data_IF_762161764812
#
_entry.id   IF_762161764812
#
_cell.length_a   1.000
_cell.length_b   1.000
_cell.length_c   1.000
_cell.angle_alpha   90.00
_cell.angle_beta   90.00
_cell.angle_gamma   90.00
#
_symmetry.space_group_name_H-M   'P 1'
#
loop_
_entity.id
_entity.type
_entity.pdbx_description
1 polymer ?
#
# COMPACT_ATOMS: atom_id res chain seq x y z
N UNK A 1 0.29 5.23 13.61
CA UNK A 1 0.25 6.17 12.65
C UNK A 1 -1.36 6.36 12.41
N UNK A 2 -2.07 8.59 12.17
CA UNK A 2 -2.94 8.06 11.62
C UNK A 2 -2.75 9.51 10.77
N UNK A 3 -3.99 9.13 9.76
CA UNK A 3 -4.20 10.52 8.60
C UNK A 3 -5.10 11.38 8.79
N UNK A 4 -4.97 12.35 7.41
CA UNK A 4 -6.37 12.89 6.80
C UNK A 4 -5.71 13.06 5.17
N UNK A 5 -6.44 12.91 4.40
CA UNK A 5 -6.32 13.61 3.17
C UNK A 5 -7.28 14.33 2.95
N UNK A 6 -7.50 15.08 2.58
CA UNK A 6 -8.93 16.61 1.87
C UNK A 6 -8.35 17.03 0.82
N UNK A 7 -9.84 17.28 -0.32
CA UNK A 7 -9.06 17.88 -1.34
C UNK A 7 -8.79 19.11 -1.26
N UNK A 8 -7.25 19.91 -2.11
CA UNK A 8 -6.92 21.05 -2.08
C UNK A 8 -8.24 21.89 -2.57
N UNK A 9 -8.87 22.91 -1.65
CA UNK A 9 -9.12 24.68 -2.12
C UNK A 9 -8.53 25.19 -1.12
N UNK A 10 -8.07 26.14 -1.27
CA UNK A 10 -7.37 27.39 -1.00
C UNK A 10 -7.87 27.48 0.59
N UNK A 11 -7.03 26.82 1.67
CA UNK A 11 -7.21 27.63 2.90
C UNK A 11 -6.19 27.82 4.08
N UNK A 12 -6.15 28.71 4.67
CA UNK A 12 -4.80 29.39 4.79
C UNK A 12 -4.45 28.00 5.87
N UNK A 13 -3.18 28.77 6.08
CA UNK A 13 -2.20 27.23 6.87
C UNK A 13 -2.37 27.45 8.21
N UNK A 14 -3.37 28.72 9.09
CA UNK A 14 -3.06 28.44 10.62
C UNK A 14 -4.45 27.99 10.64
N UNK A 15 -5.35 27.45 10.56
CA UNK A 15 -6.86 27.32 10.36
C UNK A 15 -6.56 25.62 10.30
N UNK A 16 -5.56 24.81 9.91
CA UNK A 16 -5.19 23.30 9.37
C UNK A 16 -4.79 22.52 10.96
N UNK A 17 -4.06 23.60 11.86
CA UNK A 17 -3.56 22.59 13.18
C UNK A 17 -4.21 22.20 14.34
N UNK A 18 -5.18 22.61 14.32
CA UNK A 18 -6.39 22.41 15.53
C UNK A 18 -7.43 20.66 14.71
N UNK A 19 -7.58 20.31 13.69
CA UNK A 19 -8.22 19.63 12.83
C UNK A 19 -8.08 18.06 13.30
N UNK A 20 -6.74 18.24 13.81
CA UNK A 20 -5.64 16.64 13.58
C UNK A 20 -6.28 15.76 14.59
N UNK A 21 -6.64 15.24 15.37
CA UNK A 21 -6.82 14.86 16.50
C UNK A 21 -7.97 13.90 17.00
N UNK A 22 -9.17 14.21 16.16
CA UNK A 22 -10.45 13.60 16.48
C UNK A 22 -10.93 12.41 15.78
N UNK A 23 -11.62 11.69 16.91
CA UNK A 23 -12.44 10.36 16.46
C UNK A 23 -12.79 10.49 15.05
N UNK A 24 -13.47 9.46 14.52
CA UNK A 24 -14.34 9.82 13.33
C UNK A 24 -16.14 10.25 13.67
N UNK A 25 -15.92 10.25 14.86
CA UNK A 25 -17.54 10.86 15.59
C UNK A 25 -17.55 11.99 15.52
N UNK A 26 -16.26 12.60 15.92
CA UNK A 26 -15.57 14.48 16.49
C UNK A 26 -15.55 15.02 14.80
N UNK A 27 -15.17 14.33 14.13
CA UNK A 27 -15.30 14.68 12.49
C UNK A 27 -16.39 15.03 11.99
N UNK A 28 -17.18 13.69 12.13
CA UNK A 28 -18.37 13.93 12.10
C UNK A 28 -19.52 15.12 12.56
N UNK A 29 -18.93 15.57 13.24
CA UNK A 29 -19.36 16.81 14.18
C UNK A 29 -19.06 18.18 13.78
N UNK A 30 -17.72 18.26 13.36
CA UNK A 30 -16.87 18.74 12.54
C UNK A 30 -17.13 19.68 11.01
N UNK A 31 -17.40 18.28 10.42
CA UNK A 31 -17.41 18.40 9.04
C UNK A 31 -18.37 17.18 8.25
N UNK A 32 -19.99 17.42 8.82
CA UNK A 32 -20.65 16.45 8.56
C UNK A 32 -20.87 16.05 6.96
N UNK A 33 -20.55 17.43 5.74
CA UNK A 33 -20.33 17.29 4.59
C UNK A 33 -19.43 15.13 3.91
N UNK A 34 -18.47 15.78 4.94
CA UNK A 34 -17.29 14.69 4.60
C UNK A 34 -17.44 13.70 4.99
N UNK A 35 -18.13 13.32 6.51
CA UNK A 35 -17.68 12.29 7.55
C UNK A 35 -19.26 11.66 8.04
N UNK A 36 -20.57 12.10 7.73
CA UNK A 36 -21.72 11.50 7.35
C UNK A 36 -21.88 10.15 6.98
N UNK A 37 -22.07 9.30 7.49
CA UNK A 37 -22.03 8.00 7.36
C UNK A 37 -20.65 7.31 6.23
N UNK A 38 -19.98 7.55 7.30
CA UNK A 38 -18.35 7.55 6.67
C UNK A 38 -17.91 7.22 8.43
N UNK A 39 -18.38 6.58 9.21
CA UNK A 39 -17.73 6.20 10.26
C UNK A 39 -17.47 4.46 10.40
N UNK A 40 -17.55 3.85 9.13
CA UNK A 40 -16.88 2.84 8.98
C UNK A 40 -15.22 2.46 9.04
N UNK A 41 -14.77 1.44 9.25
CA UNK A 41 -13.43 1.41 9.36
C UNK A 41 -12.85 0.24 8.87
N UNK A 42 -11.97 0.13 7.30
CA UNK A 42 -11.52 -0.80 6.85
C UNK A 42 -9.97 -1.11 8.00
N UNK A 43 -10.13 -2.60 7.98
CA UNK A 43 -8.53 -3.18 8.63
C UNK A 43 -8.03 -4.01 7.53
N UNK A 44 -6.74 -3.82 6.86
CA UNK A 44 -6.12 -4.59 6.29
C UNK A 44 -5.38 -4.98 6.65
N UNK A 45 -4.97 -6.65 6.21
CA UNK A 45 -4.26 -7.43 6.32
C UNK A 45 -3.92 -8.35 5.21
N UNK A 46 -3.03 -9.38 4.89
CA UNK A 46 -1.57 -9.68 4.16
C UNK A 46 -3.01 -11.21 3.98
N UNK A 47 -3.14 -11.77 4.76
CA UNK A 47 -3.74 -13.13 4.06
C UNK A 47 -5.73 -13.05 4.67
N UNK A 48 -6.67 -14.12 4.01
CA UNK A 48 -7.65 -14.60 4.47
C UNK A 48 -7.99 -14.86 5.55
N UNK A 49 -6.79 -15.92 6.33
CA UNK A 49 -6.66 -16.54 7.61
C UNK A 49 -6.44 -15.45 8.73
N UNK A 50 -5.29 -14.14 8.02
CA UNK A 50 -4.75 -13.15 9.20
C UNK A 50 -6.46 -12.68 9.43
N UNK A 51 -7.55 -12.23 8.34
CA UNK A 51 -8.34 -11.33 8.37
C UNK A 51 -9.18 -12.22 9.06
N UNK A 52 -9.63 -13.90 9.38
CA UNK A 52 -10.40 -14.02 10.44
C UNK A 52 -9.72 -14.08 11.56
N UNK A 53 -8.26 -14.03 11.90
CA UNK A 53 -7.85 -14.06 13.29
C UNK A 53 -7.95 -12.84 13.50
N UNK A 54 -7.54 -11.89 13.18
CA UNK A 54 -7.90 -10.83 13.61
C UNK A 54 -9.30 -10.28 14.12
N UNK A 55 -10.29 -10.60 12.95
CA UNK A 55 -11.85 -10.26 13.07
C UNK A 55 -12.11 -11.56 14.59
N UNK A 56 -11.68 -12.54 14.55
CA UNK A 56 -12.15 -13.51 15.93
C UNK A 56 -11.46 -12.66 17.43
N UNK A 57 -10.21 -11.99 17.17
CA UNK A 57 -9.85 -10.99 18.28
C UNK A 57 -10.54 -10.19 18.64
N UNK A 58 -10.83 -9.37 17.64
CA UNK A 58 -11.84 -8.28 17.91
C UNK A 58 -13.54 -8.40 18.79
N UNK A 59 -13.71 -9.33 17.80
CA UNK A 59 -15.09 -9.82 17.98
C UNK A 59 -15.14 -10.28 19.66
N UNK A 60 -14.44 -11.50 19.97
CA UNK A 60 -14.18 -11.72 21.49
C UNK A 60 -13.74 -10.75 22.45
N UNK A 61 -13.27 -9.52 21.85
CA UNK A 61 -12.80 -8.84 23.20
C UNK A 61 -13.80 -7.34 22.73
N UNK A 62 -14.51 -7.12 22.16
CA UNK A 62 -15.65 -6.22 21.76
C UNK A 62 -17.06 -6.41 22.14
N UNK A 63 -17.46 -8.23 22.03
CA UNK A 63 -18.63 -8.19 21.56
C UNK A 63 -19.41 -8.05 23.32
N UNK A 64 -18.63 -7.23 23.83
CA UNK A 64 -19.07 -7.57 25.58
C UNK A 64 -19.26 -6.06 25.70
N UNK A 65 -18.71 -5.14 24.88
CA UNK A 65 -18.69 -3.57 25.20
C UNK A 65 -19.01 -2.59 24.54
N UNK A 66 -19.80 -3.03 23.16
CA UNK A 66 -19.82 -1.65 21.95
C UNK A 66 -19.96 -1.97 21.10
N UNK A 67 -20.31 -3.10 20.45
CA UNK A 67 -20.65 -3.30 19.11
C UNK A 67 -21.82 -4.58 19.58
N UNK A 68 -22.99 -4.66 18.63
CA UNK A 68 -23.89 -5.98 18.24
C UNK A 68 -23.02 -6.79 17.72
N UNK A 69 -23.42 -8.07 18.01
CA UNK A 69 -22.49 -9.59 17.09
C UNK A 69 -22.28 -9.29 15.75
N UNK A 70 -22.69 -8.32 14.33
CA UNK A 70 -22.55 -8.24 13.27
C UNK A 70 -22.08 -7.07 13.10
N UNK A 71 -21.22 -6.33 14.15
CA UNK A 71 -20.75 -4.46 13.73
C UNK A 71 -18.97 -5.30 13.53
N UNK A 72 -18.60 -6.68 13.40
CA UNK A 72 -17.35 -6.62 13.26
C UNK A 72 -17.29 -7.83 11.97
N UNK A 73 -16.85 -7.80 11.00
CA UNK A 73 -16.82 -9.04 9.93
C UNK A 73 -15.82 -8.74 9.14
N UNK A 74 -15.16 -10.18 8.84
CA UNK A 74 -13.86 -10.64 8.52
C UNK A 74 -14.25 -10.87 6.64
N UNK A 75 -13.83 -10.44 5.41
CA UNK A 75 -13.95 -10.01 4.00
C UNK A 75 -13.51 -12.03 3.87
N UNK A 76 -14.15 -13.00 3.31
CA UNK A 76 -14.03 -13.72 2.94
C UNK A 76 -14.04 -14.50 1.22
N UNK A 77 -13.26 -15.08 0.88
CA UNK A 77 -13.72 -15.92 -0.63
C UNK A 77 -14.86 -16.38 -1.00
N UNK A 78 -15.41 -15.62 -2.34
CA UNK A 78 -16.79 -15.83 -2.27
C UNK A 78 -16.57 -17.55 -2.90
N UNK A 79 -15.77 -18.50 -3.04
CA UNK A 79 -16.00 -19.88 -2.85
C UNK A 79 -15.87 -20.42 -1.29
N UNK A 80 -16.18 -19.44 -0.54
CA UNK A 80 -15.58 -20.20 0.65
C UNK A 80 -17.22 -20.99 1.24
N UNK A 81 -17.09 -21.81 1.89
CA UNK A 81 -18.16 -22.56 2.38
C UNK A 81 -19.53 -21.40 3.17
N UNK A 82 -20.53 -21.56 2.62
CA UNK A 82 -21.90 -20.14 3.37
C UNK A 82 -21.57 -20.05 4.97
N UNK A 83 -21.48 -21.80 5.37
CA UNK A 83 -22.12 -21.30 6.61
C UNK A 83 -20.36 -20.70 7.47
N UNK A 84 -19.58 -20.31 7.07
CA UNK A 84 -18.52 -19.64 7.67
C UNK A 84 -19.04 -18.43 7.64
N UNK A 85 -18.55 -17.48 9.08
CA UNK A 85 -18.62 -16.20 8.78
C UNK A 85 -18.01 -15.58 8.48
N UNK A 86 -18.83 -13.97 7.96
CA UNK A 86 -18.11 -12.99 7.18
C UNK A 86 -19.07 -12.61 6.30
N UNK A 87 -18.19 -11.62 5.40
CA UNK A 87 -18.91 -11.29 4.29
C UNK A 87 -18.30 -11.76 2.80
N UNK A 88 -18.75 -12.06 1.96
CA UNK A 88 -17.98 -12.56 0.78
C UNK A 88 -17.74 -11.53 -0.10
N UNK A 89 -16.87 -11.51 -0.29
CA UNK A 89 -16.01 -10.70 -1.42
C UNK A 89 -17.12 -9.94 -2.51
N UNK A 90 -17.66 -10.38 -3.53
CA UNK A 90 -19.02 -10.11 -3.79
C UNK A 90 -19.81 -8.90 -3.47
N UNK A 91 -20.07 -9.16 -2.33
CA UNK A 91 -21.23 -8.48 -1.09
C UNK A 91 -20.60 -7.50 -0.76
N UNK A 92 -19.08 -6.76 -0.40
CA UNK A 92 -18.64 -6.10 -0.06
C UNK A 92 -19.38 -4.94 -0.34
N UNK A 93 -19.66 -4.41 -1.83
CA UNK A 93 -20.22 -3.85 -2.32
C UNK A 93 -21.39 -2.96 -1.66
N UNK A 94 -22.34 -4.32 -0.84
CA UNK A 94 -23.72 -4.01 -0.34
C UNK A 94 -23.47 -3.37 1.50
N UNK A 95 -21.96 -2.98 1.67
CA UNK A 95 -21.53 -2.98 2.75
C UNK A 95 -22.80 -1.43 3.58
N UNK A 96 -22.78 -0.55 3.04
CA UNK A 96 -23.98 0.26 3.19
C UNK A 96 -25.83 -0.41 3.52
N UNK A 97 -25.66 -1.56 3.57
CA UNK A 97 -26.73 -1.97 3.82
C UNK A 97 -26.55 -2.88 5.02
N UNK A 98 -25.76 -3.25 5.30
CA UNK A 98 -24.90 -4.09 6.65
C UNK A 98 -25.00 -3.43 7.91
N UNK A 99 -25.16 -3.64 8.93
CA UNK A 99 -24.80 -3.10 10.57
C UNK A 99 -23.28 -2.92 10.60
N UNK A 100 -22.40 -3.95 9.97
CA UNK A 100 -21.17 -3.74 9.78
C UNK A 100 -20.11 -2.88 9.62
N UNK A 101 -19.66 -1.86 11.21
CA UNK A 101 -18.99 -0.62 11.45
C UNK A 101 -17.14 -1.45 10.85
N UNK A 102 -16.90 -2.41 11.30
CA UNK A 102 -15.53 -2.89 10.70
C UNK A 102 -15.37 -3.84 10.06
N UNK A 103 -14.86 -3.82 9.20
CA UNK A 103 -14.39 -4.70 8.04
C UNK A 103 -13.16 -4.89 8.62
N UNK A 104 -12.38 -6.52 8.41
CA UNK A 104 -11.03 -6.78 8.11
C UNK A 104 -10.91 -7.56 6.95
N UNK A 105 -9.79 -7.03 5.99
CA UNK A 105 -9.60 -7.80 4.50
C UNK A 105 -8.37 -7.72 4.63
N UNK A 106 -8.00 -8.79 3.72
CA UNK A 106 -6.52 -8.91 2.80
C UNK A 106 -7.05 -7.95 1.78
N UNK A 107 -5.16 -7.03 2.21
CA UNK A 107 -5.10 -6.18 0.49
C UNK A 107 -5.46 -6.78 -0.72
N UNK A 108 -5.17 -7.56 -1.57
CA UNK A 108 -5.56 -7.88 -2.41
C UNK A 108 -6.93 -8.23 -2.73
N UNK A 109 -7.46 -8.66 -1.54
CA UNK A 109 -9.55 -8.22 -2.07
C UNK A 109 -9.99 -7.36 -2.51
N UNK A 110 -9.22 -6.48 -2.23
CA UNK A 110 -9.61 -4.99 -2.20
C UNK A 110 -9.23 -4.41 -3.63
N UNK A 111 -8.26 -4.39 -4.14
CA UNK A 111 -7.50 -3.81 -5.60
C UNK A 111 -8.59 -3.29 -6.20
N UNK A 112 -9.44 -4.92 -7.19
CA UNK A 112 -10.27 -4.30 -7.90
C UNK A 112 -11.53 -4.84 -7.97
N UNK A 113 -12.26 -4.17 -8.98
CA UNK A 113 -13.86 -4.80 -8.61
C UNK A 113 -14.91 -4.09 -7.63
N UNK A 114 -14.55 -3.70 -6.65
CA UNK A 114 -15.50 -3.29 -5.86
C UNK A 114 -15.75 -1.84 -5.28
N UNK A 115 -17.26 -1.37 -5.55
CA UNK A 115 -17.47 0.14 -5.54
C UNK A 115 -18.03 -0.12 -3.84
N UNK A 116 -17.29 0.45 -2.99
CA UNK A 116 -17.61 0.38 -1.41
C UNK A 116 -18.12 1.47 -1.22
N UNK A 117 -19.53 2.20 -1.37
CA UNK A 117 -20.49 3.58 -1.10
C UNK A 117 -21.14 3.51 -0.36
N UNK A 118 -21.56 4.34 0.11
CA UNK A 118 -22.40 5.09 1.28
C UNK A 118 -23.98 5.11 0.20
N UNK A 119 -25.05 5.80 1.15
CA UNK A 119 -25.93 6.15 0.10
C UNK A 119 -26.14 7.24 -0.20
N UNK A 120 -24.98 8.18 -0.31
CA UNK A 120 -24.90 9.44 -0.92
C UNK A 120 -23.49 9.42 -2.10
N UNK A 121 -23.19 8.10 -1.93
CA UNK A 121 -22.66 7.88 -3.43
C UNK A 121 -21.12 7.93 -3.03
N UNK A 122 -20.44 8.47 -1.89
CA UNK A 122 -18.98 8.62 -1.38
C UNK A 122 -18.67 7.40 -0.67
N UNK A 123 -17.18 7.63 -0.67
CA UNK A 123 -16.37 6.29 0.15
C UNK A 123 -17.39 6.06 1.42
N UNK A 124 -17.77 4.26 1.59
CA UNK A 124 -18.42 4.08 2.79
C UNK A 124 -17.30 4.24 4.46
N UNK A 125 -16.22 3.81 3.92
CA UNK A 125 -14.73 3.82 4.80
C UNK A 125 -14.57 5.33 4.84
N UNK A 126 -14.19 5.63 6.44
CA UNK A 126 -13.64 6.86 6.49
C UNK A 126 -12.29 6.58 7.06
N UNK A 127 -11.95 5.62 7.19
CA UNK A 127 -10.35 5.17 7.82
C UNK A 127 -10.32 3.90 7.47
N UNK A 128 -8.64 3.64 7.49
CA UNK A 128 -8.30 2.48 7.16
C UNK A 128 -7.03 2.32 7.94
N UNK A 129 -7.03 1.20 8.47
CA UNK A 129 -5.40 0.31 9.60
C UNK A 129 -5.02 -0.65 8.93
N UNK A 130 -3.76 -0.17 8.49
CA UNK A 130 -2.66 -1.03 7.85
C UNK A 130 -2.05 -2.20 8.78
N UNK A 131 -2.28 -3.34 9.12
CA UNK A 131 -1.74 -3.80 10.44
C UNK A 131 -0.43 -4.56 10.04
N UNK A 132 -0.25 -4.93 8.40
CA UNK A 132 0.99 -5.15 8.01
C UNK A 132 1.36 -4.20 6.76
N UNK A 133 3.08 -4.43 6.56
CA UNK A 133 3.34 -3.93 5.24
C UNK A 133 3.12 -5.08 4.10
N UNK A 134 2.23 -4.43 3.23
CA UNK A 134 2.52 -5.26 2.32
C UNK A 134 3.80 -5.40 1.74
N UNK A 135 4.11 -7.24 1.46
CA UNK A 135 5.63 -7.48 1.43
C UNK A 135 5.15 -8.53 0.27
N UNK A 136 6.12 -8.47 -0.35
CA UNK A 136 6.08 -9.95 -1.31
C UNK A 136 6.32 -11.01 -0.73
N UNK A 137 5.32 -12.34 -1.07
CA UNK A 137 5.05 -13.68 -0.43
C UNK A 137 6.42 -13.86 -0.37
N UNK A 138 7.57 -14.93 0.25
CA UNK A 138 8.63 -14.98 0.82
C UNK A 138 8.61 -16.60 -0.44
N UNK A 139 9.58 -17.00 -0.77
CA UNK A 139 9.86 -18.29 -2.05
C UNK A 139 8.45 -18.09 -3.52
N UNK A 140 8.21 -17.13 -3.29
CA UNK A 140 7.07 -17.09 -4.47
C UNK A 140 8.09 -16.60 -5.99
N UNK A 141 7.79 -18.07 -6.76
CA UNK A 141 8.97 -17.85 -7.88
C UNK A 141 8.28 -16.75 -8.73
N UNK A 142 7.28 -16.61 -8.83
CA UNK A 142 6.84 -15.64 -9.65
C UNK A 142 7.25 -14.18 -9.73
N UNK A 143 7.42 -13.68 -8.37
CA UNK A 143 8.09 -12.20 -8.37
C UNK A 143 9.64 -12.23 -9.47
N UNK A 144 10.42 -13.71 -8.46
CA UNK A 144 11.28 -14.04 -9.50
C UNK A 144 11.03 -13.88 -10.85
N UNK A 145 10.49 -14.57 -11.49
CA UNK A 145 9.98 -14.72 -12.90
C UNK A 145 9.81 -13.23 -13.82
N UNK A 146 8.67 -12.04 -13.00
CA UNK A 146 8.73 -11.01 -12.96
C UNK A 146 10.03 -9.99 -13.03
N UNK A 147 10.87 -10.42 -12.34
CA UNK A 147 12.18 -10.13 -11.87
C UNK A 147 12.98 -10.04 -13.17
N UNK A 148 13.44 -11.59 -13.57
CA UNK A 148 14.08 -11.78 -14.50
C UNK A 148 13.17 -11.42 -16.16
N UNK A 149 12.69 -11.04 -16.62
CA UNK A 149 11.85 -10.56 -17.40
C UNK A 149 11.97 -9.21 -17.27
N UNK A 150 11.89 -8.11 -16.46
CA UNK A 150 12.54 -6.95 -16.15
C UNK A 150 13.75 -6.99 -16.81
N UNK A 151 14.67 -7.52 -16.33
CA UNK A 151 16.08 -7.54 -16.28
C UNK A 151 16.62 -7.90 -17.54
N UNK A 152 15.63 -9.00 -18.43
CA UNK A 152 15.57 -9.32 -20.17
C UNK A 152 15.47 -8.10 -20.85
N UNK A 153 14.06 -7.35 -20.55
CA UNK A 153 13.98 -6.24 -21.46
C UNK A 153 14.88 -5.04 -20.91
N UNK A 154 15.46 -4.77 -19.89
CA UNK A 154 16.47 -3.78 -19.72
C UNK A 154 18.00 -3.92 -20.74
N UNK A 155 18.14 -5.17 -20.50
CA UNK A 155 19.36 -5.63 -21.40
C UNK A 155 19.27 -5.95 -22.85
N UNK A 156 18.12 -6.34 -23.16
CA UNK A 156 17.91 -6.64 -24.86
C UNK A 156 18.93 -5.58 -26.25
N UNK A 157 19.32 -4.62 -25.00
CA UNK A 157 20.27 -3.85 -26.31
C UNK A 157 21.27 -3.29 -26.05
N UNK A 158 21.65 -3.99 -24.24
CA UNK A 158 22.86 -3.51 -24.05
C UNK A 158 23.76 -4.47 -24.24
N UNK A 159 24.66 -3.46 -25.16
CA UNK A 159 26.24 -3.81 -25.70
C UNK A 159 27.01 -4.29 -24.68
N UNK A 160 27.07 -3.81 -23.33
CA UNK A 160 28.29 -4.09 -22.43
C UNK A 160 28.30 -5.14 -22.15
N UNK A 161 27.22 -6.07 -22.22
CA UNK A 161 27.18 -7.45 -21.70
C UNK A 161 27.87 -8.42 -22.65
N UNK A 162 28.30 -8.00 -24.06
CA UNK A 162 29.48 -8.82 -24.69
C UNK A 162 30.50 -8.05 -25.49
N UNK A 163 30.88 -6.85 -24.63
CA UNK A 163 32.65 -6.33 -24.72
C UNK A 163 33.43 -7.36 -24.60
N UNK A 164 33.16 -8.02 -23.41
CA UNK A 164 34.54 -8.72 -23.16
C UNK A 164 34.24 -10.23 -24.21
N UNK A 165 33.22 -10.14 -24.55
CA UNK A 165 33.15 -11.66 -25.41
C UNK A 165 33.92 -11.04 -26.67
N UNK A 166 33.58 -10.00 -27.27
CA UNK A 166 33.97 -9.06 -28.19
C UNK A 166 35.54 -9.22 -28.56
N UNK A 167 35.87 -8.47 -27.79
CA UNK A 167 37.29 -8.16 -27.56
C UNK A 167 38.32 -9.35 -27.64
N UNK A 168 37.72 -10.39 -27.67
CA UNK A 168 38.21 -11.45 -27.38
C UNK A 168 38.31 -12.82 -28.48
N UNK A 169 36.72 -12.81 -28.91
CA UNK A 169 36.72 -13.42 -30.48
C UNK A 169 36.05 -12.42 -31.95
N UNK A 170 36.21 -11.58 -31.95
CA UNK A 170 35.81 -10.22 -32.69
C UNK A 170 34.03 -10.37 -33.15
N UNK A 171 33.84 -9.91 -34.20
CA UNK A 171 32.56 -10.57 -34.39
C UNK A 171 31.54 -12.13 -33.63
N UNK A 172 30.65 -11.71 -32.68
CA UNK A 172 29.79 -12.89 -32.45
C UNK A 172 28.89 -12.79 -33.36
N UNK A 173 28.84 -13.97 -33.58
CA UNK A 173 27.54 -15.03 -34.15
C UNK A 173 26.21 -14.60 -33.33
N UNK A 174 25.05 -14.84 -33.90
CA UNK A 174 23.93 -14.77 -33.43
C UNK A 174 23.72 -16.03 -31.84
N UNK A 175 24.29 -17.01 -32.21
CA UNK A 175 24.26 -17.97 -31.35
C UNK A 175 25.36 -17.59 -30.08
N UNK A 176 26.24 -17.04 -30.43
CA UNK A 176 27.41 -16.57 -29.20
C UNK A 176 26.52 -15.44 -28.32
N UNK A 177 25.69 -14.70 -29.03
CA UNK A 177 24.95 -13.59 -28.36
C UNK A 177 23.81 -14.55 -27.33
N UNK A 178 22.82 -14.93 -27.76
CA UNK A 178 22.12 -15.94 -27.43
C UNK A 178 22.33 -16.50 -26.17
N UNK A 179 23.97 -17.07 -26.57
CA UNK A 179 24.31 -18.06 -25.19
C UNK A 179 24.50 -17.41 -24.19
N UNK A 180 25.66 -15.95 -24.43
CA UNK A 180 25.87 -14.93 -23.77
C UNK A 180 24.84 -13.98 -22.92
N UNK A 181 23.88 -13.89 -23.50
CA UNK A 181 22.72 -13.51 -22.83
C UNK A 181 22.07 -14.62 -21.80
N UNK A 182 22.06 -15.51 -22.09
CA UNK A 182 21.62 -16.85 -21.60
C UNK A 182 22.19 -17.12 -20.15
N UNK A 183 23.18 -17.29 -19.89
CA UNK A 183 24.33 -17.09 -19.00
C UNK A 183 24.02 -16.11 -18.10
N UNK A 184 23.92 -14.83 -18.76
CA UNK A 184 23.52 -13.84 -17.84
C UNK A 184 22.39 -13.75 -17.17
N UNK A 185 21.19 -14.05 -17.69
CA UNK A 185 20.28 -14.41 -17.32
C UNK A 185 19.89 -15.35 -16.18
N UNK A 186 20.59 -16.29 -16.46
CA UNK A 186 21.07 -17.45 -15.47
C UNK A 186 21.64 -17.17 -14.19
N UNK A 187 22.91 -16.48 -14.24
CA UNK A 187 23.73 -15.99 -12.72
C UNK A 187 22.54 -15.03 -12.37
N UNK A 188 21.56 -13.78 -12.64
CA UNK A 188 20.50 -13.35 -12.03
C UNK A 188 19.41 -13.76 -11.50
N UNK A 189 18.94 -14.56 -12.21
CA UNK A 189 18.19 -16.05 -11.61
C UNK A 189 18.42 -16.32 -10.47
N UNK A 190 19.74 -16.94 -10.85
CA UNK A 190 20.55 -17.34 -9.21
C UNK A 190 20.31 -16.40 -8.38
N UNK A 191 20.95 -15.23 -8.29
CA UNK A 191 21.21 -13.93 -7.74
C UNK A 191 20.04 -13.61 -6.86
N UNK A 192 18.53 -13.39 -7.91
CA UNK A 192 17.44 -13.10 -6.93
C UNK A 192 16.91 -14.36 -6.12
N UNK A 193 17.75 -15.44 -6.77
CA UNK A 193 16.56 -16.66 -5.63
C UNK A 193 17.55 -16.74 -4.07
N UNK A 194 18.90 -16.35 -4.06
CA UNK A 194 19.45 -16.96 -3.03
C UNK A 194 19.97 -15.33 -2.22
N UNK A 195 19.25 -14.28 -2.89
CA UNK A 195 19.66 -13.36 -1.35
C UNK A 195 18.12 -12.96 -0.83
N UNK A 196 17.97 -13.39 -0.01
CA UNK A 196 17.36 -12.86 1.50
C UNK A 196 16.86 -11.41 1.85
N UNK A 197 16.16 -11.05 0.77
CA UNK A 197 16.12 -9.25 1.25
C UNK A 197 15.17 -8.89 2.43
N UNK A 198 16.02 -8.68 3.78
CA UNK A 198 15.60 -7.54 4.02
C UNK A 198 15.10 -5.67 3.74
N UNK A 199 14.04 -5.38 3.78
CA UNK A 199 14.37 -3.74 3.58
C UNK A 199 15.54 -3.01 3.41
N UNK A 200 16.56 -3.44 4.69
CA UNK A 200 17.81 -2.43 4.77
C UNK A 200 19.00 -2.75 4.05
N UNK A 201 18.83 -4.28 3.09
CA UNK A 201 19.80 -5.06 2.58
C UNK A 201 19.70 -4.22 0.79
N UNK A 202 18.35 -3.70 0.46
CA UNK A 202 17.97 -3.45 -1.00
C UNK A 202 19.11 -2.67 -1.52
N UNK A 203 19.07 -2.69 -2.86
CA UNK A 203 20.24 -1.71 -3.19
C UNK A 203 19.27 -0.53 -3.55
N UNK A 204 19.30 0.52 -4.49
CA UNK A 204 18.47 1.66 -4.40
C UNK A 204 17.46 1.42 -5.13
N UNK A 205 18.06 0.45 -6.43
CA UNK A 205 16.98 0.76 -7.49
C UNK A 205 15.84 -0.50 -6.80
N UNK A 206 16.15 -1.81 -6.64
CA UNK A 206 15.75 -2.79 -5.54
C UNK A 206 14.65 -1.92 -4.60
N UNK A 207 15.00 -1.51 -3.72
CA UNK A 207 14.45 -0.33 -3.30
C UNK A 207 12.91 0.29 -3.64
N UNK A 208 13.84 1.14 -4.55
CA UNK A 208 12.58 1.96 -5.78
C UNK A 208 11.97 0.84 -6.59
N UNK A 209 11.90 -0.41 -6.94
CA UNK A 209 11.10 -1.07 -7.50
C UNK A 209 9.81 -1.51 -6.50
N UNK A 210 10.57 -1.84 -5.22
CA UNK A 210 9.62 -2.54 -4.21
C UNK A 210 8.58 -1.15 -3.64
N UNK A 211 9.27 -0.04 -3.67
CA UNK A 211 8.57 0.96 -3.00
C UNK A 211 7.46 1.82 -4.06
N UNK A 212 7.38 1.57 -5.29
CA UNK A 212 6.57 1.52 -6.25
C UNK A 212 5.57 0.60 -6.17
N UNK A 213 5.79 -0.57 -6.03
CA UNK A 213 4.74 -1.72 -6.10
C UNK A 213 4.05 -1.60 -4.85
N UNK A 214 4.71 -1.59 -3.58
CA UNK A 214 3.68 -1.02 -2.66
C UNK A 214 2.76 -0.16 -2.79
N UNK A 215 3.99 0.89 -3.02
CA UNK A 215 3.24 2.53 -3.05
C UNK A 215 1.80 2.15 -4.02
N UNK A 216 1.14 1.04 -4.82
CA UNK A 216 0.26 0.65 -6.20
C UNK A 216 -1.00 0.66 -5.14
N UNK A 217 -0.20 -0.66 -4.12
CA UNK A 217 -1.16 -1.22 -3.67
C UNK A 217 -1.86 -0.82 -2.40
N UNK A 218 -0.71 0.15 -1.59
CA UNK A 218 -1.48 1.31 -0.55
C UNK A 218 -2.64 2.00 -1.20
N UNK A 219 -2.32 2.75 -2.03
CA UNK A 219 -2.68 3.89 -3.16
C UNK A 219 -4.37 3.43 -3.98
N UNK A 220 -4.39 1.43 -3.97
CA UNK A 220 -5.64 1.15 -4.69
C UNK A 220 -6.74 1.16 -3.72
N UNK A 221 -6.02 0.88 -2.16
CA UNK A 221 -7.02 0.71 -1.30
C UNK A 221 -7.56 2.39 -1.05
N UNK A 222 -6.42 3.20 -0.60
CA UNK A 222 -6.48 4.77 -0.27
C UNK A 222 -7.67 5.21 -1.20
N UNK A 223 -7.79 5.05 -2.81
CA UNK A 223 -8.53 5.61 -3.68
C UNK A 223 -9.72 5.03 -3.30
N UNK A 224 -10.03 3.91 -2.91
CA UNK A 224 -11.85 3.63 -2.25
C UNK A 224 -12.27 4.35 -0.97
N UNK A 225 -11.16 4.57 -0.44
CA UNK A 225 -11.58 5.86 0.84
C UNK A 225 -12.01 6.85 0.67
N UNK A 226 -11.24 7.22 -0.25
CA UNK A 226 -11.57 9.10 -0.83
C UNK A 226 -12.48 8.80 -2.39
N UNK A 227 -13.10 8.27 -2.51
CA UNK A 227 -14.16 7.82 -3.58
C UNK A 227 -15.14 9.29 -3.46
N UNK A 228 -15.71 9.90 -4.39
CA UNK A 228 -16.65 11.21 -4.18
C UNK A 228 -16.41 12.41 -3.53
N UNK A 229 -14.67 12.65 -3.90
CA UNK A 229 -13.93 13.46 -3.49
C UNK A 229 -13.54 13.76 -2.19
N UNK A 230 -13.86 12.95 -1.22
CA UNK A 230 -13.88 12.94 0.48
C UNK A 230 -13.03 12.72 1.04
N UNK A 231 -12.61 13.08 2.13
CA UNK A 231 -11.39 12.86 3.06
C UNK A 231 -11.23 11.46 3.40
N UNK A 232 -9.80 10.74 3.87
CA UNK A 232 -9.63 9.40 4.43
C UNK A 232 -9.05 9.53 5.45
N UNK A 233 -8.94 8.88 6.37
CA UNK A 233 -7.98 8.61 7.57
C UNK A 233 -6.86 7.26 7.52
N UNK A 234 -6.20 7.68 7.25
CA UNK A 234 -5.40 6.22 7.45
C UNK A 234 -3.83 5.95 8.18
N UNK A 235 -4.11 4.54 8.53
CA UNK A 235 -2.93 4.35 9.73
C UNK A 235 -2.08 3.39 9.22
N UNK A 236 -0.68 3.77 9.48
CA UNK A 236 0.55 2.49 9.72
C UNK A 236 0.12 2.01 10.70
N UNK A 237 0.55 0.97 11.18
CA UNK A 237 0.33 0.49 12.61
C UNK A 237 1.56 -0.66 13.15
N UNK A 238 1.66 -1.23 11.44
CA UNK A 238 2.79 -1.66 11.61
C UNK A 238 4.16 -0.93 12.27
N UNK A 239 5.38 -1.17 12.74
CA UNK A 239 6.33 -0.72 12.78
C UNK A 239 7.33 -0.34 11.88
N UNK A 240 7.22 -1.84 11.00
CA UNK A 240 8.28 -1.32 10.39
C UNK A 240 8.10 -0.16 8.94
N UNK A 241 6.77 -0.25 9.06
CA UNK A 241 6.61 1.44 8.29
C UNK A 241 7.49 2.29 8.25
N UNK A 242 7.88 3.04 9.64
CA UNK A 242 8.75 3.34 9.82
C UNK A 242 9.46 3.33 11.20
N UNK A 243 10.31 2.48 11.14
CA UNK A 243 11.06 1.68 12.47
C UNK A 243 11.66 3.01 13.68
N UNK A 244 12.68 3.79 13.07
CA UNK A 244 13.38 4.64 13.70
C UNK A 244 12.10 5.74 14.21
N UNK A 245 11.82 6.33 13.42
CA UNK A 245 10.02 7.00 13.77
C UNK A 245 9.62 6.90 15.05
N UNK A 246 9.00 5.34 15.44
CA UNK A 246 8.35 4.90 16.17
C UNK A 246 9.05 4.82 17.20
N UNK A 247 10.33 4.81 17.68
CA UNK A 247 11.16 4.89 18.76
C UNK A 247 11.50 6.29 19.00
N UNK A 248 10.96 7.69 18.07
CA UNK A 248 11.74 9.00 18.32
C UNK A 248 12.91 9.38 17.30
N UNK A 249 13.81 8.03 16.50
CA UNK A 249 14.71 8.29 16.10
C UNK A 249 14.82 8.84 14.44
N UNK A 250 15.55 9.35 13.73
CA UNK A 250 15.67 8.92 12.63
C UNK A 250 15.26 8.21 11.60
N UNK A 251 14.35 7.93 10.53
CA UNK A 251 14.83 6.85 9.65
C UNK A 251 15.26 7.46 8.40
N UNK A 252 15.23 7.11 7.52
CA UNK A 252 16.20 7.26 6.05
C UNK A 252 15.11 6.42 5.21
N UNK A 253 15.70 6.87 3.97
CA UNK A 253 15.43 5.95 2.16
C UNK A 253 15.85 4.53 2.73
N UNK A 254 16.95 3.64 4.10
CA UNK A 254 17.44 2.34 3.62
C UNK A 254 16.60 1.78 5.01
N UNK A 255 16.25 2.78 6.15
CA UNK A 255 15.57 2.40 6.93
C UNK A 255 14.01 1.98 6.73
N UNK A 256 13.15 2.77 6.37
CA UNK A 256 11.71 2.89 6.07
C UNK A 256 11.00 3.32 4.76
N UNK A 257 10.33 2.16 4.66
CA UNK A 257 9.00 2.41 3.87
C UNK A 257 8.66 3.20 3.14
N UNK A 258 8.19 4.26 4.01
CA UNK A 258 7.49 5.81 4.19
C UNK A 258 8.33 6.80 3.47
N UNK A 259 9.21 6.86 4.25
CA UNK A 259 10.24 7.83 3.97
C UNK A 259 10.97 7.45 2.55
N UNK A 260 11.25 5.83 2.60
CA UNK A 260 11.73 6.11 0.76
C UNK A 260 10.81 5.69 -0.32
N UNK A 261 9.44 5.96 -0.34
CA UNK A 261 8.63 5.97 -0.82
C UNK A 261 8.54 7.97 -0.99
N UNK A 262 8.59 8.41 -0.27
CA UNK A 262 8.66 10.24 -0.51
C UNK A 262 9.50 10.49 -1.19
N UNK A 263 11.04 9.60 -1.00
CA UNK A 263 12.40 10.26 -2.05
C UNK A 263 11.88 9.17 -3.35
N UNK A 264 11.76 8.64 -3.59
CA UNK A 264 11.13 8.39 -4.94
C UNK A 264 9.94 8.80 -5.66
N UNK A 265 9.04 9.21 -4.81
CA UNK A 265 8.01 10.35 -5.42
C UNK A 265 8.54 11.80 -5.99
N UNK A 266 9.32 12.24 -4.53
CA UNK A 266 9.48 13.44 -5.13
C UNK A 266 10.16 13.96 -6.22
N UNK A 267 10.98 13.37 -7.02
CA UNK A 267 11.56 13.95 -8.43
C UNK A 267 10.35 14.18 -9.42
N UNK A 268 9.56 12.80 -9.22
CA UNK A 268 8.33 12.62 -10.08
C UNK A 268 7.01 14.39 -10.12
N UNK A 269 7.07 14.58 -8.86
CA UNK A 269 6.25 15.79 -8.17
C UNK A 269 7.14 17.29 -8.43
N UNK A 270 7.95 17.35 -8.34
CA UNK A 270 8.64 18.64 -8.15
C UNK A 270 9.07 18.98 -9.47
N UNK A 271 9.52 17.96 -10.51
CA UNK A 271 8.98 18.10 -12.42
C UNK A 271 8.25 18.45 -12.84
N UNK A 272 6.92 19.34 -11.90
CA UNK A 272 5.44 19.40 -12.58
C UNK A 272 4.85 18.78 -13.13
N UNK A 273 5.25 17.13 -13.61
CA UNK A 273 4.59 15.99 -13.96
C UNK A 273 3.23 16.25 -13.98
N UNK A 274 2.03 16.97 -14.81
CA UNK A 274 0.81 16.69 -14.39
C UNK A 274 0.29 15.20 -14.05
N UNK A 275 0.64 14.11 -14.58
CA UNK A 275 0.26 12.98 -14.58
C UNK A 275 0.79 12.06 -12.87
N UNK A 276 1.90 12.59 -12.66
CA UNK A 276 2.38 12.15 -11.69
C UNK A 276 1.52 12.91 -10.34
N UNK A 277 1.83 14.42 -10.47
CA UNK A 277 0.81 14.89 -9.32
C UNK A 277 -0.84 14.67 -9.47
N UNK A 278 -1.21 14.80 -10.46
CA UNK A 278 -2.91 14.32 -10.54
C UNK A 278 -3.09 12.70 -9.75
N UNK A 279 -2.38 12.02 -9.73
CA UNK A 279 -2.31 10.55 -9.17
C UNK A 279 -1.84 10.70 -7.69
N UNK A 280 -0.98 11.15 -7.96
CA UNK A 280 0.24 11.20 -6.42
C UNK A 280 0.15 11.88 -5.45
N UNK A 281 0.19 13.51 -6.07
CA UNK A 281 0.37 14.49 -5.26
C UNK A 281 -0.19 14.54 -3.96
N UNK A 282 -1.46 13.87 -3.89
CA UNK A 282 -2.53 14.18 -2.32
C UNK A 282 -1.60 13.33 -1.94
N UNK A 283 -1.04 12.09 -2.10
CA UNK A 283 -0.73 11.20 -1.40
C UNK A 283 1.08 11.30 -0.58
N UNK A 284 1.89 12.05 -1.75
CA UNK A 284 2.99 12.63 -1.29
C UNK A 284 2.37 13.70 -0.38
N UNK A 285 2.29 15.18 -0.58
CA UNK A 285 1.54 16.06 0.62
C UNK A 285 0.49 15.44 1.81
N UNK A 286 -0.16 14.27 1.40
CA UNK A 286 -0.26 13.54 3.07
C UNK A 286 1.24 13.38 3.02
N UNK A 287 1.81 12.59 3.10
CA UNK A 287 2.96 11.63 3.70
C UNK A 287 3.68 12.85 4.34
N UNK A 288 4.63 14.05 3.71
CA UNK A 288 4.90 14.82 4.26
C UNK A 288 4.71 15.92 5.16
N UNK A 289 3.42 16.24 5.38
CA UNK A 289 2.57 16.70 6.48
C UNK A 289 2.80 15.56 7.85
N UNK A 290 3.82 14.46 7.75
CA UNK A 290 3.86 13.49 9.14
C UNK A 290 5.07 13.70 10.05
N UNK A 291 5.79 14.44 8.65
CA UNK A 291 7.22 14.55 9.00
C UNK A 291 6.97 15.41 10.71
N UNK A 292 6.44 16.59 11.05
CA UNK A 292 6.44 17.12 12.26
C UNK A 292 6.03 16.45 13.61
N UNK A 293 5.03 15.27 12.95
CA UNK A 293 4.86 14.46 14.22
C UNK A 293 4.76 13.11 14.32
N UNK A 294 4.91 12.35 13.45
CA UNK A 294 4.90 11.01 13.60
C UNK A 294 6.15 10.19 12.57
N UNK A 295 6.79 10.85 11.61
CA UNK A 295 7.83 10.28 10.88
C UNK A 295 8.54 11.33 10.58
N UNK A 296 9.95 10.97 11.49
CA UNK A 296 11.25 11.52 11.83
C UNK A 296 11.92 11.39 10.48
N UNK A 297 12.24 12.41 9.38
CA UNK A 297 13.71 12.24 8.54
C UNK A 297 13.83 13.01 7.66
N UNK A 298 14.83 13.47 7.31
CA UNK A 298 15.60 14.36 6.52
C UNK A 298 14.91 14.78 5.19
#
# INVERSE_FOLDING_TARGET
MRWNLTPVRHNSPLQAQNQRTGSLEQRKQQQPQWWSDRDRILIVVGSYEESEWVASILQSRYRLQIMDDDGIATLRRDNAPTHLPGIPRSEIRNLQHLPTQIVVAPLMALERGHNILNAQGKAAFGAVLFLNRPMPIPDNWQSTVQQLNAWALKHEKDSTLYEAAQSTLGNLTLAQVADIFYQNAAAEMVNLNYTAWSFKQLTKDERSVLCWTQLVSIWQIIGRLVRGGVPAVVHFIDVKFAPNSAIGEQDSESTSLLVATIKVLEPYIESEDVLALSLYGAFLNALQQMKPTNLNYD
#
